data_IF_980623521665
#
_entry.id   IF_980623521665
#
_cell.length_a   1.000
_cell.length_b   1.000
_cell.length_c   1.000
_cell.angle_alpha   90.00
_cell.angle_beta   90.00
_cell.angle_gamma   90.00
#
_symmetry.space_group_name_H-M   'P 1'
#
loop_
_entity.id
_entity.type
_entity.pdbx_description
1 polymer ?
#
# COMPACT_ATOMS: atom_id res chain seq x y z
N UNK A 1 -26.21 30.72 12.69
CA UNK A 1 -27.48 30.02 12.52
C UNK A 1 -28.71 30.40 13.17
N UNK A 2 -28.71 30.61 14.10
CA UNK A 2 -29.28 31.64 15.37
C UNK A 2 -30.60 32.66 14.10
N UNK A 3 -29.48 33.80 13.81
CA UNK A 3 -30.13 34.96 12.79
C UNK A 3 -30.58 34.31 12.08
N UNK A 4 -30.91 33.15 11.56
CA UNK A 4 -30.57 32.24 10.21
C UNK A 4 -32.62 31.96 9.91
N UNK A 5 -32.13 31.07 11.09
CA UNK A 5 -33.45 30.12 11.19
C UNK A 5 -34.61 30.37 12.26
N UNK A 6 -34.48 31.03 13.12
CA UNK A 6 -35.09 31.36 14.04
C UNK A 6 -35.46 32.81 14.52
N UNK A 7 -36.02 33.43 13.44
CA UNK A 7 -36.35 35.02 13.52
C UNK A 7 -37.71 34.89 13.32
N UNK A 8 -38.32 35.46 14.51
CA UNK A 8 -39.95 35.87 14.35
C UNK A 8 -40.43 37.36 13.48
N UNK A 9 -39.46 38.51 13.18
CA UNK A 9 -39.40 39.64 12.17
C UNK A 9 -38.19 40.16 12.42
N UNK A 10 -38.65 41.24 11.77
CA UNK A 10 -37.30 42.14 11.92
C UNK A 10 -37.44 44.00 12.23
N UNK A 11 -36.88 44.12 13.23
CA UNK A 11 -37.32 45.61 13.40
C UNK A 11 -36.64 46.73 12.62
N UNK A 12 -36.82 48.02 12.93
CA UNK A 12 -35.99 49.00 11.52
C UNK A 12 -35.55 49.83 12.90
N UNK A 13 -33.86 50.04 12.70
CA UNK A 13 -33.14 50.94 13.85
C UNK A 13 -32.12 51.51 12.80
N UNK A 14 -32.30 53.08 12.46
CA UNK A 14 -31.19 53.47 11.67
C UNK A 14 -31.57 53.42 9.89
N UNK A 15 -32.12 53.16 9.69
CA UNK A 15 -32.29 52.57 8.04
C UNK A 15 -32.05 50.71 8.43
N UNK A 16 -31.15 50.36 9.46
CA UNK A 16 -31.28 48.98 9.34
C UNK A 16 -32.32 48.27 9.65
N UNK A 17 -32.17 47.10 9.00
CA UNK A 17 -33.47 46.10 9.34
C UNK A 17 -32.51 44.98 10.39
N UNK A 18 -32.96 44.76 11.23
CA UNK A 18 -32.41 44.15 12.84
C UNK A 18 -33.42 43.05 13.11
N UNK A 19 -33.30 41.52 12.69
CA UNK A 19 -34.01 40.31 13.16
C UNK A 19 -34.25 40.08 14.44
N UNK A 20 -35.48 40.17 15.00
CA UNK A 20 -35.94 40.16 16.08
C UNK A 20 -35.79 38.01 16.36
N UNK A 21 -35.29 37.90 16.85
CA UNK A 21 -34.99 36.29 17.26
C UNK A 21 -36.50 35.72 18.64
N UNK A 22 -36.47 34.26 17.71
CA UNK A 22 -37.39 33.78 18.96
C UNK A 22 -37.87 34.28 19.97
N UNK A 23 -38.04 33.89 21.43
CA UNK A 23 -37.64 33.49 22.49
C UNK A 23 -37.05 32.29 22.98
N UNK A 24 -36.19 32.02 24.26
CA UNK A 24 -35.16 31.34 24.01
C UNK A 24 -35.93 29.79 24.41
N UNK A 25 -37.33 30.20 24.81
CA UNK A 25 -37.62 28.82 25.09
C UNK A 25 -38.30 28.14 23.80
N UNK A 26 -38.14 28.95 22.59
CA UNK A 26 -38.04 28.07 20.95
C UNK A 26 -37.39 27.85 20.13
N UNK A 27 -36.00 27.99 20.94
CA UNK A 27 -34.54 28.05 20.42
C UNK A 27 -34.27 27.01 20.80
N UNK A 28 -32.92 26.19 20.29
CA UNK A 28 -32.71 24.97 20.83
C UNK A 28 -31.46 25.22 21.15
N UNK A 29 -31.28 24.77 21.95
CA UNK A 29 -29.41 25.15 22.89
C UNK A 29 -28.49 24.18 21.65
N UNK A 30 -27.77 24.83 22.08
CA UNK A 30 -26.31 24.13 21.81
C UNK A 30 -26.02 22.37 21.97
N UNK A 31 -26.45 22.26 22.93
CA UNK A 31 -26.46 20.74 23.57
C UNK A 31 -27.09 19.85 22.31
N UNK A 32 -28.64 20.13 22.33
CA UNK A 32 -29.40 19.89 21.75
C UNK A 32 -29.55 20.06 20.04
N UNK A 33 -29.16 21.08 19.42
CA UNK A 33 -28.53 20.89 18.07
C UNK A 33 -27.51 20.01 18.07
N UNK A 34 -26.31 19.95 19.24
CA UNK A 34 -24.95 19.26 18.64
C UNK A 34 -25.77 17.87 18.79
N UNK A 35 -26.78 16.86 19.70
CA UNK A 35 -26.91 16.04 19.63
C UNK A 35 -27.60 15.82 18.11
N UNK A 36 -28.88 16.18 17.62
CA UNK A 36 -29.39 16.00 16.64
C UNK A 36 -28.61 16.25 15.37
N UNK A 37 -27.71 16.87 15.05
CA UNK A 37 -26.70 16.98 14.05
C UNK A 37 -25.78 15.95 13.96
N UNK A 38 -24.95 15.10 15.68
CA UNK A 38 -24.47 14.20 15.22
C UNK A 38 -25.50 12.71 15.15
N UNK A 39 -26.52 13.08 15.29
CA UNK A 39 -27.23 11.59 15.20
C UNK A 39 -27.95 11.68 13.97
N UNK A 40 -28.43 12.69 13.21
CA UNK A 40 -28.63 12.47 11.66
C UNK A 40 -27.36 13.25 10.65
N UNK A 41 -25.94 12.95 10.79
CA UNK A 41 -25.05 13.22 10.40
C UNK A 41 -24.80 12.42 9.34
N UNK A 42 -24.80 12.46 8.21
CA UNK A 42 -24.15 11.28 6.99
C UNK A 42 -22.56 11.97 6.86
N UNK A 43 -21.80 11.42 7.73
CA UNK A 43 -20.12 11.49 7.21
C UNK A 43 -20.05 11.21 5.83
N UNK A 44 -21.03 10.11 5.03
CA UNK A 44 -20.45 10.14 3.78
C UNK A 44 -20.43 11.43 3.02
N UNK A 45 -22.15 11.68 2.86
CA UNK A 45 -22.42 13.43 2.53
C UNK A 45 -21.68 14.60 2.44
N UNK A 46 -21.26 14.03 3.83
CA UNK A 46 -20.57 15.60 4.41
C UNK A 46 -18.94 15.52 3.79
N UNK A 47 -18.29 14.60 3.71
CA UNK A 47 -16.90 14.54 3.26
C UNK A 47 -16.64 14.07 1.62
N UNK A 48 -17.84 13.78 1.23
CA UNK A 48 -17.61 13.56 -0.16
C UNK A 48 -18.42 15.68 -0.76
N UNK A 49 -19.32 15.97 -0.35
CA UNK A 49 -19.80 17.50 -0.71
C UNK A 49 -18.36 18.41 -0.50
N UNK A 50 -17.30 18.17 0.81
CA UNK A 50 -16.77 18.88 1.39
C UNK A 50 -15.13 19.25 0.08
N UNK A 51 -14.95 17.55 -0.27
CA UNK A 51 -13.47 17.32 -0.53
C UNK A 51 -14.17 16.51 -1.84
N UNK A 52 -13.88 15.07 -2.08
CA UNK A 52 -14.49 14.33 -2.70
C UNK A 52 -14.73 13.32 -2.30
N UNK A 53 -15.36 12.22 -3.52
CA UNK A 53 -15.92 10.80 -3.37
C UNK A 53 -14.22 9.92 -3.14
N UNK A 54 -13.26 10.76 -3.63
CA UNK A 54 -11.89 9.93 -3.80
C UNK A 54 -11.10 9.85 -2.14
N UNK A 55 -11.16 10.96 -1.31
CA UNK A 55 -11.03 11.23 0.13
C UNK A 55 -11.33 10.66 1.12
N UNK A 56 -13.14 10.84 0.63
CA UNK A 56 -13.95 9.40 1.47
C UNK A 56 -13.46 7.71 1.15
N UNK A 57 -12.95 7.62 0.43
CA UNK A 57 -12.99 6.30 0.09
C UNK A 57 -11.81 5.56 0.49
N UNK A 58 -10.81 6.55 0.72
CA UNK A 58 -9.59 6.45 1.40
C UNK A 58 -9.33 6.99 2.62
N UNK A 59 -9.53 7.71 3.71
CA UNK A 59 -9.44 8.28 4.77
C UNK A 59 -10.19 7.76 5.55
N UNK A 60 -11.65 7.78 5.30
CA UNK A 60 -12.84 7.77 6.01
C UNK A 60 -14.21 6.47 5.94
N UNK A 61 -13.79 5.47 4.84
CA UNK A 61 -14.85 4.87 4.85
C UNK A 61 -14.24 3.68 5.93
N UNK A 62 -15.47 3.13 6.59
CA UNK A 62 -15.01 2.72 7.62
C UNK A 62 -14.53 0.80 7.03
N UNK A 63 -13.57 0.26 7.03
CA UNK A 63 -12.87 -0.92 6.75
C UNK A 63 -13.51 -2.03 7.26
N UNK A 64 -14.91 -2.88 6.79
CA UNK A 64 -15.56 -3.84 7.79
C UNK A 64 -15.49 -5.13 6.98
N UNK A 65 -15.01 -5.81 7.85
CA UNK A 65 -14.24 -7.34 7.22
C UNK A 65 -13.12 -7.98 7.63
N UNK A 66 -12.65 -9.18 7.29
CA UNK A 66 -11.29 -9.70 7.75
C UNK A 66 -11.10 -9.86 5.99
N UNK A 67 -9.21 -9.56 5.72
CA UNK A 67 -8.73 -9.76 4.66
C UNK A 67 -8.24 -11.29 4.43
N UNK A 68 -8.57 -12.08 5.36
CA UNK A 68 -8.95 -13.43 5.22
C UNK A 68 -10.36 -14.34 4.37
N UNK A 69 -11.36 -13.05 4.36
CA UNK A 69 -12.67 -13.30 4.40
C UNK A 69 -13.02 -14.11 3.43
N UNK A 70 -13.07 -15.68 3.40
CA UNK A 70 -13.46 -15.93 1.85
C UNK A 70 -12.08 -17.03 1.65
N UNK A 71 -11.27 -16.89 2.33
CA UNK A 71 -9.47 -17.72 2.16
C UNK A 71 -9.58 -18.67 3.51
N UNK A 72 -9.95 -20.15 2.76
CA UNK A 72 -9.84 -21.01 4.01
C UNK A 72 -7.87 -22.35 3.95
N UNK A 73 -7.40 -21.98 1.98
CA UNK A 73 -6.33 -22.52 2.48
C UNK A 73 -5.67 -21.66 1.65
N UNK A 74 -3.88 -22.08 1.75
CA UNK A 74 -3.20 -21.39 0.56
C UNK A 74 -3.56 -21.80 -0.81
N UNK A 75 -3.03 -20.69 -1.72
CA UNK A 75 -3.06 -20.79 -2.89
C UNK A 75 -3.50 -19.80 -3.54
N UNK A 76 -3.81 -18.49 -2.81
CA UNK A 76 -4.38 -17.26 -3.38
C UNK A 76 -3.43 -16.41 -2.90
N UNK A 77 -2.32 -15.81 -4.23
CA UNK A 77 -1.20 -15.23 -3.88
C UNK A 77 -1.52 -13.53 -3.92
N UNK A 78 -1.17 -12.55 -3.55
CA UNK A 78 -0.99 -11.25 -3.45
C UNK A 78 0.35 -10.52 -4.11
N UNK A 79 0.00 -9.87 -5.43
CA UNK A 79 1.86 -9.47 -5.72
C UNK A 79 0.94 -7.63 -6.12
N UNK A 80 2.35 -7.50 -5.27
CA UNK A 80 2.53 -6.27 -5.48
C UNK A 80 3.62 -5.14 -6.02
N UNK A 81 3.79 -4.28 -6.17
CA UNK A 81 5.22 -3.85 -6.83
C UNK A 81 5.63 -2.16 -5.73
N UNK A 82 6.68 -2.09 -5.50
CA UNK A 82 6.72 -0.87 -4.41
C UNK A 82 8.36 -0.65 -4.93
N UNK A 83 8.14 0.89 -5.14
CA UNK A 83 10.39 1.17 -5.80
C UNK A 83 10.38 1.71 -3.88
N UNK A 84 11.75 0.89 -3.76
CA UNK A 84 12.60 0.92 -2.52
C UNK A 84 13.24 1.89 -2.53
N UNK A 85 13.01 2.86 -0.96
CA UNK A 85 13.34 4.24 -0.69
C UNK A 85 15.08 4.46 -0.62
N UNK A 86 16.05 3.69 -1.65
CA UNK A 86 17.39 3.73 -1.82
C UNK A 86 18.03 3.96 -2.97
N UNK A 87 18.82 4.69 -3.40
CA UNK A 87 19.30 4.50 -4.49
C UNK A 87 20.34 3.42 -4.35
N UNK A 88 20.46 2.94 -5.73
CA UNK A 88 21.65 1.99 -6.06
C UNK A 88 22.65 2.69 -6.95
N UNK A 89 24.00 1.89 -7.13
CA UNK A 89 24.82 2.21 -8.12
C UNK A 89 24.90 0.63 -8.78
N UNK A 90 25.63 1.16 -10.01
CA UNK A 90 26.35 0.02 -10.90
C UNK A 90 27.40 -0.74 -10.49
N UNK A 91 27.11 -2.22 -10.56
CA UNK A 91 27.70 -3.41 -10.07
C UNK A 91 29.60 -2.87 -11.20
N UNK A 92 29.38 -2.20 -12.07
CA UNK A 92 30.45 -2.39 -13.00
C UNK A 92 31.12 -1.08 -12.80
N UNK A 93 30.71 0.05 -12.21
CA UNK A 93 31.11 1.45 -11.84
C UNK A 93 30.42 2.06 -10.34
N UNK A 94 31.56 1.85 -9.47
CA UNK A 94 30.64 2.48 -8.33
C UNK A 94 30.02 3.99 -8.27
N UNK A 95 30.57 4.86 -9.36
CA UNK A 95 30.20 5.69 -9.36
C UNK A 95 28.97 5.95 -9.95
N UNK A 96 28.38 5.10 -11.24
CA UNK A 96 27.11 5.31 -11.68
C UNK A 96 25.98 4.92 -11.16
N UNK A 97 25.13 5.89 -10.23
CA UNK A 97 24.03 5.92 -10.04
C UNK A 97 23.27 5.58 -10.81
N UNK A 98 22.63 4.26 -10.73
CA UNK A 98 21.56 3.58 -10.81
C UNK A 98 20.23 3.23 -11.55
N UNK A 99 19.88 4.29 -10.00
CA UNK A 99 18.22 4.66 -9.62
C UNK A 99 17.60 3.92 -8.17
N UNK A 100 16.39 3.93 -8.24
CA UNK A 100 15.68 3.44 -7.42
C UNK A 100 14.87 1.77 -7.24
N UNK A 101 15.37 0.60 -6.73
CA UNK A 101 14.98 -0.53 -7.21
C UNK A 101 13.31 -0.68 -7.06
N UNK A 102 12.76 -1.75 -7.87
CA UNK A 102 11.26 -1.87 -7.82
C UNK A 102 11.52 -3.12 -7.17
N UNK A 103 10.68 -3.15 -6.29
CA UNK A 103 10.43 -4.63 -5.35
C UNK A 103 9.36 -5.25 -6.04
N UNK A 104 9.24 -6.45 -6.37
CA UNK A 104 8.09 -6.90 -6.66
C UNK A 104 7.87 -8.19 -5.65
N UNK A 105 7.02 -8.24 -4.98
CA UNK A 105 6.67 -9.34 -3.66
C UNK A 105 5.07 -9.94 -4.11
N UNK A 106 5.07 -11.53 -3.92
CA UNK A 106 4.00 -12.64 -3.98
C UNK A 106 4.15 -12.84 -2.42
N UNK A 107 2.99 -12.68 -2.21
CA UNK A 107 2.53 -13.41 -0.64
C UNK A 107 1.06 -14.20 -0.88
N UNK A 108 1.20 -15.66 -0.16
CA UNK A 108 0.06 -15.94 0.31
C UNK A 108 -0.87 -15.36 0.82
N UNK A 109 -1.77 -15.09 1.15
CA UNK A 109 -3.09 -14.40 1.52
C UNK A 109 -3.12 -14.95 2.85
N UNK A 110 -3.45 -16.93 2.91
CA UNK A 110 -2.96 -17.56 3.86
C UNK A 110 -2.26 -17.70 5.14
N UNK A 111 -1.35 -17.70 4.19
CA UNK A 111 -0.21 -18.26 5.26
C UNK A 111 0.58 -17.39 5.35
N UNK A 112 0.57 -15.75 5.05
CA UNK A 112 1.23 -14.97 4.83
C UNK A 112 2.85 -15.39 4.64
N UNK A 113 3.51 -16.27 4.04
CA UNK A 113 4.74 -16.50 3.55
C UNK A 113 4.69 -15.32 2.02
N UNK A 114 5.80 -15.09 2.10
CA UNK A 114 6.59 -14.02 0.84
C UNK A 114 6.85 -15.75 0.31
N UNK A 115 6.45 -15.50 -1.04
CA UNK A 115 6.00 -16.77 -1.95
C UNK A 115 7.26 -16.77 -3.19
N UNK A 116 7.37 -15.49 -3.06
CA UNK A 116 7.92 -14.79 -4.43
C UNK A 116 8.84 -13.58 -4.30
N UNK A 117 9.93 -13.25 -5.36
CA UNK A 117 10.24 -11.75 -4.93
C UNK A 117 11.44 -11.64 -6.44
N UNK A 118 10.97 -10.81 -7.16
CA UNK A 118 11.77 -9.99 -8.30
C UNK A 118 12.25 -8.68 -7.83
N UNK A 119 13.24 -8.11 -8.03
CA UNK A 119 13.97 -6.98 -7.68
C UNK A 119 14.94 -6.37 -9.02
N UNK A 120 14.28 -5.33 -9.73
CA UNK A 120 14.70 -4.76 -11.03
C UNK A 120 14.92 -3.44 -11.03
N UNK A 121 14.61 -2.54 -11.83
CA UNK A 121 14.27 -0.82 -12.26
C UNK A 121 13.25 -0.42 -12.80
N UNK A 122 12.75 -1.46 -13.60
CA UNK A 122 11.06 -1.35 -13.97
C UNK A 122 10.40 -1.59 -12.89
N UNK A 123 9.69 -0.12 -12.63
CA UNK A 123 8.31 0.02 -11.74
C UNK A 123 7.43 0.11 -12.48
N UNK A 124 6.21 -1.14 -12.02
CA UNK A 124 4.82 -0.94 -12.38
C UNK A 124 4.88 -1.71 -13.76
N UNK A 125 5.59 -2.73 -14.15
CA UNK A 125 6.19 -3.70 -15.50
C UNK A 125 5.41 -4.99 -15.00
N UNK A 126 4.30 -5.48 -16.15
CA UNK A 126 3.83 -6.39 -16.27
C UNK A 126 5.27 -7.68 -16.43
N UNK A 127 6.25 -7.64 -17.12
CA UNK A 127 7.46 -8.28 -17.08
C UNK A 127 7.90 -8.30 -15.50
N UNK A 128 8.03 -7.27 -14.46
CA UNK A 128 8.45 -7.62 -13.42
C UNK A 128 7.46 -8.52 -12.40
N UNK A 129 6.25 -8.19 -12.67
CA UNK A 129 5.53 -9.16 -11.83
C UNK A 129 5.77 -10.22 -12.02
N UNK A 130 5.74 -10.84 -14.13
CA UNK A 130 5.91 -12.21 -13.71
C UNK A 130 7.04 -13.07 -13.44
N UNK A 131 8.29 -11.63 -13.33
CA UNK A 131 9.72 -12.64 -13.09
C UNK A 131 9.29 -12.88 -11.49
N UNK A 132 8.75 -12.18 -10.69
CA UNK A 132 8.05 -12.61 -9.38
C UNK A 132 7.29 -13.66 -8.97
N UNK A 133 6.33 -13.77 -10.06
CA UNK A 133 5.88 -15.26 -10.48
C UNK A 133 6.64 -16.25 -10.71
N UNK A 134 7.16 -16.12 -11.60
CA UNK A 134 8.28 -17.14 -11.69
C UNK A 134 8.95 -17.60 -10.54
N UNK A 135 9.16 -16.77 -10.36
CA UNK A 135 10.34 -16.95 -8.85
C UNK A 135 9.27 -17.96 -7.56
N UNK A 136 8.11 -17.89 -7.49
CA UNK A 136 7.39 -18.69 -6.86
C UNK A 136 7.53 -20.12 -7.26
N UNK A 137 7.69 -20.67 -8.36
CA UNK A 137 7.97 -21.79 -9.16
C UNK A 137 9.27 -22.80 -8.85
N UNK A 138 10.33 -21.93 -8.91
CA UNK A 138 11.80 -21.91 -8.41
C UNK A 138 12.67 -22.88 -7.37
N UNK A 139 13.19 -23.46 -7.35
CA UNK A 139 14.24 -24.05 -6.17
C UNK A 139 14.62 -22.89 -4.92
N UNK A 140 14.14 -22.51 -4.40
CA UNK A 140 14.48 -21.69 -3.24
C UNK A 140 16.30 -21.67 -3.36
N UNK A 141 16.83 -22.96 -2.57
CA UNK A 141 18.16 -23.47 -2.42
C UNK A 141 18.35 -22.66 -3.31
N UNK A 142 18.33 -23.14 -4.53
CA UNK A 142 19.08 -22.90 -5.46
C UNK A 142 19.45 -21.32 -5.79
N UNK A 143 18.37 -20.59 -6.15
CA UNK A 143 18.03 -19.19 -6.17
C UNK A 143 18.91 -18.62 -5.18
N UNK A 144 18.64 -18.70 -3.99
CA UNK A 144 19.18 -18.01 -2.69
C UNK A 144 20.82 -18.59 -2.87
N UNK A 145 21.20 -19.46 -3.19
CA UNK A 145 22.78 -20.02 -3.08
C UNK A 145 23.39 -18.76 -4.20
N UNK A 146 22.52 -18.69 -5.79
CA UNK A 146 22.87 -17.69 -6.38
C UNK A 146 23.41 -16.62 -5.81
N UNK A 147 22.72 -16.01 -4.87
CA UNK A 147 23.16 -14.74 -3.81
C UNK A 147 24.01 -15.12 -2.91
N UNK A 148 24.89 -15.95 -3.06
CA UNK A 148 25.77 -16.76 -1.93
C UNK A 148 24.85 -16.71 -0.46
N UNK A 149 23.80 -17.16 -0.31
CA UNK A 149 22.94 -17.34 0.80
C UNK A 149 22.98 -18.52 0.86
N UNK A 150 22.86 -19.86 1.74
CA UNK A 150 22.89 -21.24 2.04
C UNK A 150 21.54 -20.98 2.89
N UNK A 151 20.80 -21.97 2.51
CA UNK A 151 19.65 -22.20 3.20
C UNK A 151 18.74 -23.82 3.14
N UNK A 152 17.98 -24.58 3.88
CA UNK A 152 17.40 -25.16 3.76
C UNK A 152 16.16 -25.17 3.01
N UNK A 153 15.57 -26.57 2.51
CA UNK A 153 14.50 -25.96 1.89
C UNK A 153 13.17 -25.54 2.57
N UNK A 154 13.06 -26.22 4.07
CA UNK A 154 11.99 -25.58 5.43
C UNK A 154 11.88 -24.28 5.24
N UNK A 155 13.50 -23.42 5.22
CA UNK A 155 13.09 -21.97 5.15
C UNK A 155 12.26 -20.91 4.33
N UNK A 156 12.44 -21.70 2.97
CA UNK A 156 11.51 -21.09 2.10
C UNK A 156 10.46 -22.12 1.10
N UNK A 157 9.59 -22.58 1.88
CA UNK A 157 8.84 -23.86 1.56
C UNK A 157 7.90 -23.81 0.31
N UNK A 158 8.60 -22.78 -0.77
CA UNK A 158 7.32 -22.71 -1.60
C UNK A 158 7.89 -22.64 -3.13
N UNK A 159 7.77 -23.53 -4.01
CA UNK A 159 7.90 -23.94 -5.36
C UNK A 159 6.97 -24.35 -5.92
N UNK A 160 5.36 -23.81 -6.14
CA UNK A 160 4.36 -24.23 -7.13
C UNK A 160 3.41 -22.91 -7.54
N UNK A 161 3.32 -22.81 -8.25
CA UNK A 161 2.00 -21.86 -8.97
C UNK A 161 0.68 -21.11 -8.24
N UNK A 162 0.12 -20.39 -7.76
CA UNK A 162 -0.82 -20.17 -7.09
C UNK A 162 -1.81 -20.46 -7.79
N UNK A 163 -3.22 -20.60 -7.37
CA UNK A 163 -4.37 -21.01 -7.78
C UNK A 163 -5.17 -19.91 -8.31
N UNK A 164 -4.89 -18.66 -7.80
CA UNK A 164 -5.87 -17.48 -7.81
C UNK A 164 -4.53 -15.85 -7.50
N UNK A 165 -4.28 -15.01 -8.37
CA UNK A 165 -3.73 -14.03 -8.05
C UNK A 165 -4.53 -13.16 -8.19
N UNK A 166 -4.58 -11.64 -6.44
CA UNK A 166 -4.63 -10.61 -6.38
C UNK A 166 -3.76 -9.84 -6.94
N UNK A 167 -3.78 -9.01 -7.89
CA UNK A 167 -3.68 -7.65 -8.82
C UNK A 167 -3.97 -6.53 -8.83
N UNK A 168 -3.03 -5.29 -8.56
CA UNK A 168 -3.50 -4.19 -9.38
C UNK A 168 -3.63 -4.16 -10.77
N UNK A 169 -4.60 -3.35 -11.49
CA UNK A 169 -5.04 -3.51 -12.07
C UNK A 169 -3.59 -2.49 -12.97
N UNK A 170 -3.08 -1.84 -12.73
CA UNK A 170 -1.77 -2.07 -13.50
C UNK A 170 -0.36 -2.77 -13.47
N UNK A 171 -0.52 -3.66 -13.13
CA UNK A 171 0.71 -4.45 -12.98
C UNK A 171 0.33 -6.05 -13.79
N UNK A 172 -1.21 -6.28 -13.84
CA UNK A 172 -1.62 -7.26 -14.91
C UNK A 172 -2.91 -6.98 -15.30
N UNK A 173 -2.81 -5.71 -15.99
CA UNK A 173 -3.35 -5.14 -17.28
C UNK A 173 -3.31 -5.55 -18.75
N UNK A 174 -4.24 -5.70 -19.45
CA UNK A 174 -4.23 -6.50 -20.72
C UNK A 174 -4.12 -7.98 -21.59
N UNK A 175 -4.55 -7.96 -23.04
CA UNK A 175 -4.09 -9.46 -23.60
C UNK A 175 -3.12 -10.02 -22.78
N UNK A 176 -1.96 -10.19 -22.04
CA UNK A 176 -1.35 -11.02 -21.65
C UNK A 176 -1.42 -11.64 -20.43
N UNK A 177 -3.00 -11.11 -19.54
CA UNK A 177 -3.38 -11.71 -18.49
C UNK A 177 -4.55 -13.04 -19.10
N UNK A 178 -4.72 -13.39 -20.54
CA UNK A 178 -5.33 -14.22 -20.82
C UNK A 178 -4.32 -15.25 -20.79
N UNK A 179 -3.13 -15.36 -21.23
CA UNK A 179 -1.81 -16.23 -20.90
C UNK A 179 -2.19 -16.91 -19.60
N UNK A 180 -1.84 -16.46 -18.48
CA UNK A 180 -2.15 -16.87 -17.01
C UNK A 180 -3.10 -17.87 -17.27
N UNK A 181 -4.67 -17.17 -17.46
CA UNK A 181 -5.93 -17.89 -17.27
C UNK A 181 -5.61 -19.23 -18.40
N UNK A 182 -5.53 -18.87 -19.24
CA UNK A 182 -5.53 -19.96 -20.29
C UNK A 182 -4.39 -20.97 -20.30
N UNK A 183 -3.32 -20.86 -20.09
CA UNK A 183 -1.89 -21.64 -20.44
C UNK A 183 -1.78 -22.30 -18.85
N UNK A 184 -1.68 -21.23 -17.87
CA UNK A 184 -1.53 -21.75 -16.89
C UNK A 184 -2.50 -22.05 -15.57
N UNK A 185 -3.88 -21.98 -16.47
CA UNK A 185 -4.94 -22.02 -15.29
C UNK A 185 -5.02 -20.92 -14.21
N UNK A 186 -4.73 -19.83 -13.99
CA UNK A 186 -4.52 -19.57 -12.67
C UNK A 186 -5.53 -18.28 -12.73
N UNK A 187 -6.39 -18.39 -11.66
CA UNK A 187 -7.46 -17.38 -11.50
C UNK A 187 -6.77 -15.93 -11.60
N UNK A 188 -7.22 -14.74 -11.97
CA UNK A 188 -6.51 -13.26 -12.41
C UNK A 188 -8.22 -12.83 -11.65
N UNK A 189 -7.55 -11.94 -10.47
CA UNK A 189 -8.12 -10.76 -9.65
C UNK A 189 -7.92 -9.74 -9.86
N UNK A 190 -8.73 -8.84 -10.08
CA UNK A 190 -7.90 -7.05 -9.90
C UNK A 190 -8.69 -6.73 -8.99
N UNK A 191 -8.41 -5.74 -8.01
CA UNK A 191 -8.31 -5.15 -7.19
C UNK A 191 -9.40 -3.84 -7.70
N UNK A 192 -10.48 -3.52 -6.51
CA UNK A 192 -11.39 -2.30 -7.31
C UNK A 192 -10.01 -0.95 -7.11
N UNK A 193 -10.57 0.09 -7.43
CA UNK A 193 -10.21 1.06 -7.25
C UNK A 193 -10.13 1.65 -5.76
N UNK A 194 -9.17 1.75 -5.04
CA UNK A 194 -9.44 2.33 -3.42
C UNK A 194 -9.55 1.45 -2.93
N UNK A 195 -9.20 0.23 -3.16
CA UNK A 195 -9.51 -1.02 -2.42
C UNK A 195 -7.90 -1.51 -1.16
N UNK A 196 -6.70 -0.66 -1.43
CA UNK A 196 -6.22 -1.03 -0.54
C UNK A 196 -6.03 -2.05 0.24
N UNK A 197 -7.48 -2.30 1.22
CA UNK A 197 -7.13 -2.94 2.34
C UNK A 197 -7.05 -4.97 1.85
N UNK A 198 -7.75 -4.72 0.26
CA UNK A 198 -7.53 -6.38 -0.09
C UNK A 198 -6.15 -6.82 -0.54
N UNK A 199 -4.90 -6.08 -0.21
CA UNK A 199 -3.63 -6.33 -0.52
C UNK A 199 -2.65 -6.27 0.88
N UNK A 200 -3.62 -6.23 2.11
CA UNK A 200 -2.65 -6.01 2.94
C UNK A 200 -1.58 -6.87 3.66
N UNK A 201 -1.72 -7.50 3.10
CA UNK A 201 -0.25 -8.74 3.19
C UNK A 201 1.09 -8.21 2.85
N UNK A 202 0.76 -7.89 1.63
CA UNK A 202 2.12 -7.56 0.82
C UNK A 202 2.11 -5.86 1.53
N UNK A 203 1.56 -5.33 1.34
CA UNK A 203 1.54 -3.85 2.11
C UNK A 203 2.27 -3.68 3.75
N UNK A 204 1.95 -4.72 4.34
CA UNK A 204 2.53 -4.59 5.65
C UNK A 204 3.89 -5.08 5.48
N UNK A 205 4.00 -6.25 4.42
CA UNK A 205 5.92 -6.92 4.60
C UNK A 205 6.90 -5.60 3.94
N UNK A 206 6.03 -4.72 3.32
CA UNK A 206 7.45 -3.50 2.40
C UNK A 206 7.05 -2.69 4.07
N UNK A 207 6.14 -2.39 4.42
CA UNK A 207 6.16 -1.43 6.20
C UNK A 207 7.09 -1.81 6.84
N UNK A 208 7.24 -3.17 7.13
CA UNK A 208 7.78 -3.49 7.83
C UNK A 208 9.33 -3.63 7.52
N UNK A 209 9.61 -3.78 6.13
CA UNK A 209 10.94 -3.71 5.78
C UNK A 209 11.64 -2.03 5.82
N UNK A 210 10.70 -1.17 5.36
CA UNK A 210 11.30 0.09 5.51
C UNK A 210 11.82 0.65 6.95
N UNK A 211 10.30 -0.23 7.37
CA UNK A 211 10.93 0.10 9.32
C UNK A 211 11.91 0.14 9.66
N UNK A 212 12.35 -1.54 9.63
CA UNK A 212 13.46 -2.16 10.00
C UNK A 212 14.66 -2.31 9.40
N UNK A 213 14.76 -2.02 7.79
CA UNK A 213 15.79 -2.19 7.23
C UNK A 213 16.46 -1.02 6.21
N UNK A 214 15.43 -0.40 6.28
CA UNK A 214 15.87 1.12 5.93
C UNK A 214 16.92 1.69 6.17
N UNK A 215 16.37 2.33 7.51
CA UNK A 215 17.32 2.86 8.54
C UNK A 215 18.84 2.59 8.10
N UNK A 216 19.51 1.21 8.28
CA UNK A 216 20.75 1.16 7.53
C UNK A 216 21.12 0.77 6.63
N UNK A 217 20.20 1.29 5.62
CA UNK A 217 20.75 1.49 4.17
C UNK A 217 22.10 2.62 3.60
N UNK A 218 22.65 2.04 2.97
CA UNK A 218 23.92 3.42 1.85
C UNK A 218 22.93 4.27 1.40
N UNK A 219 22.66 5.45 1.03
CA UNK A 219 21.66 6.01 0.29
C UNK A 219 20.00 5.74 0.23
N UNK A 220 19.71 5.77 1.74
CA UNK A 220 18.56 5.44 1.58
C UNK A 220 18.05 7.20 1.89
N UNK A 221 16.48 7.40 1.17
CA UNK A 221 15.95 8.33 1.47
C UNK A 221 14.64 8.63 2.12
N UNK A 222 15.13 9.58 3.00
CA UNK A 222 14.48 10.20 4.09
C UNK A 222 13.85 11.18 4.11
N UNK A 223 12.26 11.38 3.64
CA UNK A 223 11.84 12.28 2.66
C UNK A 223 11.42 13.44 3.76
N UNK A 224 11.00 12.92 5.60
CA UNK A 224 10.98 13.57 6.60
C UNK A 224 11.98 14.17 7.19
N UNK A 225 11.97 15.93 7.60
CA UNK A 225 12.81 16.85 8.19
C UNK A 225 13.83 17.31 7.13
N UNK A 226 13.60 16.98 5.37
CA UNK A 226 14.50 17.96 4.83
C UNK A 226 14.44 19.22 4.85
N UNK A 227 16.10 19.86 4.62
CA UNK A 227 16.12 20.97 4.42
C UNK A 227 16.71 21.94 3.27
N UNK A 228 16.49 22.76 2.86
CA UNK A 228 17.27 23.38 1.66
C UNK A 228 18.63 23.47 2.19
N UNK A 229 19.53 22.92 1.69
CA UNK A 229 20.68 22.52 1.96
C UNK A 229 21.75 21.28 1.89
N UNK A 230 20.25 20.31 2.66
CA UNK A 230 20.89 18.64 3.11
C UNK A 230 21.69 18.35 2.17
N UNK A 231 22.38 16.95 2.09
CA UNK A 231 23.32 16.09 1.30
C UNK A 231 22.80 15.16 0.17
N UNK A 232 22.74 15.29 -0.99
CA UNK A 232 21.88 14.29 -2.62
C UNK A 232 22.20 12.79 -1.74
N UNK A 233 20.84 12.73 -1.10
CA UNK A 233 20.85 10.58 -0.97
C UNK A 233 21.78 9.63 -2.26
N UNK A 234 21.35 10.64 -3.20
CA UNK A 234 22.71 9.48 -4.48
C UNK A 234 23.86 9.54 -4.09
N UNK A 235 24.59 10.73 -3.67
CA UNK A 235 26.00 10.21 -2.91
C UNK A 235 26.23 9.94 -2.27
N UNK A 236 25.47 9.09 -1.09
CA UNK A 236 25.81 8.30 -0.01
C UNK A 236 25.05 6.99 -0.61
N UNK A 237 24.72 6.49 -1.97
CA UNK A 237 24.54 5.48 -2.90
C UNK A 237 25.84 4.45 -2.93
N UNK A 238 25.26 3.05 -1.96
CA UNK A 238 26.74 2.30 -2.16
C UNK A 238 26.58 0.83 -2.37
N UNK A 239 25.11 0.40 -2.57
CA UNK A 239 24.93 -0.91 -2.48
C UNK A 239 24.34 -0.85 -4.35
N UNK A 240 25.13 -2.40 -4.39
CA UNK A 240 24.22 -2.39 -6.16
C UNK A 240 22.92 -3.33 -6.04
N UNK A 241 22.55 -3.75 -7.58
CA UNK A 241 21.26 -4.31 -7.48
C UNK A 241 21.61 -5.41 -6.63
N UNK A 242 22.61 -6.32 -6.66
CA UNK A 242 22.82 -7.84 -6.21
C UNK A 242 22.63 -7.86 -4.67
N UNK A 243 23.67 -6.23 -4.38
CA UNK A 243 23.82 -6.55 -2.81
C UNK A 243 22.51 -6.34 -2.00
N UNK A 244 21.71 -5.13 -2.73
CA UNK A 244 20.16 -5.11 -2.21
C UNK A 244 19.33 -6.39 -2.11
N UNK A 245 19.47 -6.70 -3.33
CA UNK A 245 18.62 -8.65 -3.65
C UNK A 245 19.17 -9.29 -2.57
N UNK A 246 20.41 -9.81 -2.07
CA UNK A 246 20.91 -9.94 -1.13
C UNK A 246 20.02 -9.66 0.44
N UNK A 247 20.17 -8.74 0.90
CA UNK A 247 19.57 -7.68 1.72
C UNK A 247 18.05 -8.18 1.72
N UNK A 248 17.04 -7.82 0.62
CA UNK A 248 15.78 -8.35 0.52
C UNK A 248 15.07 -9.90 1.05
N UNK A 249 16.47 -10.98 0.32
CA UNK A 249 16.47 -12.21 0.61
C UNK A 249 15.93 -12.36 2.17
N UNK A 250 17.14 -11.76 2.96
CA UNK A 250 17.19 -12.06 4.42
C UNK A 250 16.26 -11.64 4.63
N UNK A 251 15.68 -10.49 4.38
CA UNK A 251 14.83 -10.03 5.11
C UNK A 251 13.08 -10.99 4.88
N UNK A 252 13.42 -11.97 4.08
CA UNK A 252 12.52 -12.68 3.70
C UNK A 252 12.12 -13.91 4.56
N UNK A 253 13.58 -14.30 4.40
CA UNK A 253 13.97 -15.36 5.20
C UNK A 253 13.46 -14.95 6.48
N UNK A 254 14.14 -13.70 7.25
CA UNK A 254 13.57 -13.81 8.36
C UNK A 254 12.20 -13.37 8.82
N UNK A 255 11.34 -12.83 7.60
CA UNK A 255 10.31 -12.47 7.81
C UNK A 255 9.20 -14.03 7.89
N UNK A 256 9.44 -14.98 6.98
CA UNK A 256 8.67 -16.41 6.61
C UNK A 256 9.06 -17.18 7.98
N UNK A 257 10.34 -17.11 8.82
CA UNK A 257 10.58 -17.59 10.01
C UNK A 257 10.45 -17.70 11.05
N UNK A 258 9.84 -16.06 11.55
CA UNK A 258 9.38 -15.48 12.35
C UNK A 258 8.04 -14.66 12.63
N UNK A 259 7.47 -14.34 11.75
CA UNK A 259 6.40 -13.78 11.53
C UNK A 259 4.86 -15.04 11.09
N UNK A 260 4.28 -15.33 12.17
CA UNK A 260 3.37 -16.43 11.71
C UNK A 260 1.81 -15.72 11.88
#
# INVERSE_FOLDING_TARGET
MRKKYFIDGFKEENGVKIPILKPQTEIPSFGQFNYWFNKERNVKKEITSRYSNKKYQKQFRPIIGDSLNGVFQPGQFEIDCQVGDVYLVSRFNRNWIIGRPAIYAVIDKFSRLICGLYIGLETGSYAGAMMALLNTTINKVEFCKHYGIEIEEKDWPVHHLPEAIIADRGELEGGNIDNLINILNVKVQNTPPYRADLKSAVERFFGLTNERVKPFLPGKIDLEGRERGDNDYRTAAKLDLHQFTQIMIKCILYHNNHYH
#
